data_IF_618426030997
#
_entry.id   IF_618426030997
#
_cell.length_a   1.000
_cell.length_b   1.000
_cell.length_c   1.000
_cell.angle_alpha   90.00
_cell.angle_beta   90.00
_cell.angle_gamma   90.00
#
_symmetry.space_group_name_H-M   'P 1'
#
loop_
_entity.id
_entity.type
_entity.pdbx_description
1 polymer ?
#
# COMPACT_ATOMS: atom_id res chain seq x y z
N UNK A 1 7.51 -4.83 -13.36
CA UNK A 1 6.38 -5.71 -12.64
C UNK A 1 5.21 -6.00 -13.28
N UNK A 2 5.01 -7.50 -13.13
CA UNK A 2 4.18 -7.92 -14.01
C UNK A 2 2.63 -8.40 -12.50
N UNK A 3 2.10 -8.69 -13.63
CA UNK A 3 0.59 -9.46 -12.51
C UNK A 3 0.83 -10.00 -11.22
N UNK A 4 1.89 -10.95 -11.51
CA UNK A 4 1.71 -11.45 -10.08
C UNK A 4 2.81 -11.16 -8.68
N UNK A 5 3.78 -10.16 -9.21
CA UNK A 5 4.92 -9.39 -8.69
C UNK A 5 3.96 -8.49 -7.83
N UNK A 6 2.59 -7.77 -8.51
CA UNK A 6 1.79 -6.79 -7.81
C UNK A 6 1.35 -7.71 -6.82
N UNK A 7 0.79 -9.00 -6.92
CA UNK A 7 -0.09 -9.81 -6.00
C UNK A 7 0.23 -9.53 -4.85
N UNK A 8 1.97 -10.44 -5.25
CA UNK A 8 2.42 -11.14 -4.05
C UNK A 8 3.28 -9.66 -2.78
N UNK A 9 3.20 -8.41 -3.54
CA UNK A 9 3.90 -7.45 -3.29
C UNK A 9 2.60 -7.08 -2.34
N UNK A 10 1.60 -6.70 -3.24
CA UNK A 10 0.24 -6.80 -2.08
C UNK A 10 -0.27 -7.80 -1.20
N UNK A 11 0.42 -8.84 -1.52
CA UNK A 11 -0.03 -9.64 -0.10
C UNK A 11 1.47 -9.55 1.28
N UNK A 12 2.51 -9.13 0.94
CA UNK A 12 3.01 -8.64 2.01
C UNK A 12 2.94 -7.82 2.56
N UNK A 13 2.67 -6.30 1.82
CA UNK A 13 1.91 -5.76 2.17
C UNK A 13 0.44 -5.29 3.62
N UNK A 14 -0.38 -5.97 3.14
CA UNK A 14 -1.10 -6.70 3.95
C UNK A 14 -0.87 -7.51 5.27
N UNK A 15 0.06 -8.39 4.68
CA UNK A 15 0.89 -8.74 6.14
C UNK A 15 1.16 -8.11 6.91
N UNK A 16 1.94 -7.47 6.59
CA UNK A 16 2.81 -5.97 7.60
C UNK A 16 1.70 -4.91 7.94
N UNK A 17 0.21 -5.02 7.80
CA UNK A 17 -0.93 -3.89 7.81
C UNK A 17 -1.09 -5.15 9.25
N UNK A 18 -1.55 -6.45 8.71
CA UNK A 18 -1.54 -7.34 9.82
C UNK A 18 -0.87 -6.87 11.33
N UNK A 19 0.65 -6.77 10.94
CA UNK A 19 1.37 -6.70 11.99
C UNK A 19 1.47 -5.16 12.73
N UNK A 20 1.05 -4.33 11.80
CA UNK A 20 1.10 -3.34 12.20
C UNK A 20 0.27 -2.91 13.23
N UNK A 21 -1.12 -3.19 12.78
CA UNK A 21 -2.29 -3.56 13.81
C UNK A 21 -2.47 -4.54 15.08
N UNK A 22 -1.67 -5.52 15.03
CA UNK A 22 -1.00 -6.62 16.18
C UNK A 22 -0.06 -5.36 16.90
N UNK A 23 1.10 -4.84 16.61
CA UNK A 23 1.49 -3.86 17.62
C UNK A 23 0.83 -3.00 18.17
N UNK A 24 -0.10 -2.22 17.47
CA UNK A 24 -0.88 -1.62 18.15
C UNK A 24 -1.52 -1.81 19.34
N UNK A 25 -2.04 -3.38 18.99
CA UNK A 25 -2.73 -3.53 20.13
C UNK A 25 -2.18 -3.62 21.07
N UNK A 26 -1.11 -4.10 20.92
CA UNK A 26 0.04 -4.60 22.17
C UNK A 26 0.33 -3.04 23.10
N UNK A 27 0.95 -1.95 22.30
CA UNK A 27 1.09 -1.26 22.58
C UNK A 27 -0.04 -0.39 23.49
N UNK A 28 -1.07 -0.08 22.74
CA UNK A 28 -2.13 0.30 23.43
C UNK A 28 -3.18 -0.41 24.78
N UNK A 29 -2.87 -1.82 24.85
CA UNK A 29 -2.95 -2.54 26.08
C UNK A 29 -1.76 -2.34 26.75
N UNK A 30 -0.96 -2.51 26.90
CA UNK A 30 0.67 -1.99 27.53
C UNK A 30 0.06 -0.10 28.48
N UNK A 31 0.25 0.35 27.61
CA UNK A 31 -0.32 2.28 27.68
C UNK A 31 -1.53 1.61 29.23
N UNK A 32 -2.42 1.13 28.41
CA UNK A 32 -3.62 1.53 29.53
C UNK A 32 -3.53 0.76 30.53
N UNK A 33 -2.33 -0.21 30.72
CA UNK A 33 -2.27 -0.78 32.32
C UNK A 33 -1.39 0.17 32.85
N UNK A 34 -0.59 0.94 32.70
CA UNK A 34 0.13 1.80 32.70
C UNK A 34 -0.53 2.46 33.81
N UNK A 35 -1.56 3.07 32.56
CA UNK A 35 -2.17 4.05 32.88
C UNK A 35 -3.54 3.84 34.36
N UNK A 36 -3.80 2.45 34.18
CA UNK A 36 -4.42 1.79 35.44
C UNK A 36 -3.51 1.59 36.83
N UNK A 37 -2.19 1.39 36.21
CA UNK A 37 -1.61 1.33 37.29
C UNK A 37 -1.33 2.78 38.27
N UNK A 38 -1.65 3.91 37.75
CA UNK A 38 -1.38 5.28 38.25
C UNK A 38 -0.47 6.02 37.90
N UNK A 39 0.10 5.09 36.57
CA UNK A 39 0.82 6.45 35.52
C UNK A 39 2.34 5.81 36.29
N UNK A 40 2.74 5.70 37.21
CA UNK A 40 4.04 5.42 38.16
C UNK A 40 5.04 4.91 37.34
N UNK A 41 6.45 5.55 37.11
CA UNK A 41 7.29 4.89 36.46
C UNK A 41 7.10 5.89 35.05
N UNK A 42 8.26 4.49 34.38
CA UNK A 42 8.12 5.03 32.53
C UNK A 42 7.02 4.45 31.86
N UNK A 43 6.77 4.94 30.40
CA UNK A 43 6.17 4.26 30.08
C UNK A 43 6.51 2.65 29.74
N UNK A 44 5.79 1.80 29.89
CA UNK A 44 6.34 0.37 29.17
C UNK A 44 6.53 0.25 27.49
N UNK A 45 7.59 -0.32 27.29
CA UNK A 45 8.11 -0.51 26.55
C UNK A 45 7.65 -2.42 25.71
N UNK A 46 7.03 -2.64 25.79
CA UNK A 46 6.10 -4.33 25.25
C UNK A 46 6.62 -4.95 24.72
N UNK A 47 7.12 -5.95 24.59
CA UNK A 47 7.77 -6.80 23.52
C UNK A 47 6.71 -6.69 21.58
N UNK A 48 6.89 -6.65 20.86
CA UNK A 48 6.27 -6.52 19.54
C UNK A 48 6.93 -7.22 18.97
N UNK A 49 6.06 -7.71 17.77
CA UNK A 49 6.06 -9.15 17.01
C UNK A 49 7.08 -8.55 15.61
N UNK A 50 7.79 -8.84 15.65
CA UNK A 50 8.71 -8.58 14.23
C UNK A 50 7.76 -8.62 12.91
N UNK A 51 7.89 -7.65 11.87
CA UNK A 51 7.44 -7.41 10.67
C UNK A 51 7.96 -9.09 9.60
N UNK A 52 7.15 -9.46 8.77
CA UNK A 52 7.46 -10.24 7.79
C UNK A 52 8.87 -9.81 7.25
N UNK A 53 9.95 -10.77 6.84
CA UNK A 53 10.81 -10.20 5.48
C UNK A 53 10.09 -10.15 4.63
N UNK A 54 10.85 -8.66 3.77
CA UNK A 54 10.48 -8.51 2.55
C UNK A 54 10.70 -9.53 1.35
N UNK A 55 9.87 -9.76 0.64
CA UNK A 55 10.92 -10.71 -0.43
C UNK A 55 11.72 -10.40 -1.36
N UNK A 56 12.99 -11.09 -1.52
CA UNK A 56 13.65 -10.75 -2.09
C UNK A 56 13.74 -10.44 -3.32
N UNK A 57 12.62 -11.10 -4.05
CA UNK A 57 12.42 -11.13 -5.53
C UNK A 57 11.38 -10.10 -5.92
N UNK A 58 10.65 -9.26 -5.20
CA UNK A 58 10.13 -8.16 -5.26
C UNK A 58 11.09 -6.73 -5.01
N UNK A 59 12.46 -7.18 -4.33
CA UNK A 59 13.50 -6.00 -4.80
C UNK A 59 13.57 -4.86 -6.18
N UNK A 60 13.85 -3.94 -6.26
CA UNK A 60 14.61 -3.04 -7.12
C UNK A 60 12.92 -3.16 -8.18
N UNK A 61 11.33 -3.60 -8.21
CA UNK A 61 10.53 -3.45 -8.69
C UNK A 61 10.13 -1.65 -9.17
N UNK A 62 9.72 -2.00 -10.58
CA UNK A 62 9.50 0.00 -11.15
C UNK A 62 7.92 -0.48 -11.23
N UNK A 63 7.78 0.46 -11.45
CA UNK A 63 6.67 0.78 -11.51
C UNK A 63 5.33 0.48 -12.96
N UNK A 64 6.45 0.84 -14.21
CA UNK A 64 6.29 -0.16 -15.40
C UNK A 64 4.73 0.82 -15.87
N UNK A 65 4.27 1.48 -15.37
CA UNK A 65 3.30 2.23 -15.86
C UNK A 65 3.38 2.57 -17.61
N UNK A 66 2.70 2.34 -18.88
CA UNK A 66 3.01 3.45 -19.59
C UNK A 66 3.25 5.10 -19.42
N UNK A 67 4.36 5.38 -19.70
CA UNK A 67 4.19 6.89 -19.46
C UNK A 67 3.77 7.68 -20.90
N UNK A 68 3.55 9.04 -21.10
CA UNK A 68 3.01 9.37 -22.21
C UNK A 68 4.05 9.11 -23.31
N UNK A 69 5.09 9.09 -23.39
CA UNK A 69 6.23 8.91 -24.80
C UNK A 69 6.09 7.18 -25.05
N UNK A 70 4.69 7.18 -24.32
CA UNK A 70 5.19 5.08 -25.03
C UNK A 70 5.64 4.17 -24.42
N UNK A 71 7.09 5.15 -23.34
CA UNK A 71 7.99 3.62 -22.67
C UNK A 71 7.48 3.31 -21.02
N UNK A 72 7.79 2.13 -20.59
CA UNK A 72 7.29 1.68 -19.46
C UNK A 72 8.17 2.76 -18.32
N UNK A 73 7.48 3.12 -17.32
CA UNK A 73 7.88 4.06 -16.29
C UNK A 73 9.14 3.37 -15.05
N UNK A 74 10.19 3.72 -15.16
CA UNK A 74 11.04 3.11 -14.36
C UNK A 74 11.31 3.80 -12.79
N UNK A 75 10.43 3.91 -12.47
CA UNK A 75 10.73 4.47 -10.68
C UNK A 75 10.30 3.78 -9.96
N UNK A 76 11.20 3.59 -8.94
CA UNK A 76 11.46 2.87 -7.86
C UNK A 76 10.23 2.73 -6.52
N UNK A 77 9.99 4.15 -6.19
CA UNK A 77 8.91 4.82 -5.25
C UNK A 77 7.69 4.54 -5.05
N UNK A 78 7.63 2.66 -5.18
CA UNK A 78 6.22 1.93 -5.25
C UNK A 78 5.28 2.16 -3.74
N UNK A 79 4.14 2.55 -4.23
CA UNK A 79 2.91 2.53 -3.06
C UNK A 79 2.96 0.95 -3.19
N UNK A 80 1.55 0.99 -2.12
CA UNK A 80 1.05 -0.48 -1.56
C UNK A 80 0.30 -1.02 -2.85
N UNK A 81 0.15 -0.39 -3.84
CA UNK A 81 -0.78 -1.03 -4.76
C UNK A 81 0.21 -1.32 -6.20
N UNK A 82 1.57 -1.04 -5.88
CA UNK A 82 2.86 -1.21 -6.77
C UNK A 82 2.76 -0.37 -8.00
N UNK A 83 2.35 0.88 -7.94
CA UNK A 83 2.67 1.67 -8.78
C UNK A 83 3.23 2.87 -8.11
N UNK A 84 3.81 4.34 -9.09
CA UNK A 84 4.72 5.67 -8.34
C UNK A 84 3.56 6.57 -8.24
N UNK A 85 3.84 7.71 -7.06
CA UNK A 85 3.01 8.87 -7.11
C UNK A 85 2.13 8.91 -8.32
N UNK A 86 2.81 9.37 -9.41
CA UNK A 86 2.38 9.85 -10.58
C UNK A 86 1.51 8.74 -11.59
N UNK A 87 1.63 7.22 -11.04
CA UNK A 87 0.77 6.63 -11.82
C UNK A 87 -0.06 6.15 -11.16
N UNK A 88 -0.82 6.54 -9.91
CA UNK A 88 -1.81 6.39 -9.55
C UNK A 88 -1.18 5.65 -7.94
N UNK A 89 -0.32 5.75 -7.44
CA UNK A 89 0.26 5.05 -6.24
C UNK A 89 -0.40 5.58 -4.81
N UNK A 90 -0.58 6.75 -5.13
CA UNK A 90 -1.31 7.20 -3.48
C UNK A 90 -2.96 7.15 -4.14
N UNK A 91 -3.39 6.71 -5.10
CA UNK A 91 -5.13 6.60 -5.68
C UNK A 91 -5.63 5.38 -4.49
N UNK A 92 -6.59 5.36 -3.76
CA UNK A 92 -7.09 4.85 -3.06
C UNK A 92 -8.44 4.24 -3.80
N UNK A 93 -8.43 4.42 -5.65
CA UNK A 93 -9.49 4.15 -6.05
C UNK A 93 -11.23 4.47 -5.45
N UNK A 94 -11.88 4.40 -6.37
CA UNK A 94 -13.60 4.30 -6.16
C UNK A 94 -13.47 3.46 -5.24
N UNK A 95 -14.48 3.97 -4.13
CA UNK A 95 -14.84 3.39 -2.78
C UNK A 95 -16.19 3.01 -3.01
N UNK A 96 -17.57 3.54 -3.54
CA UNK A 96 -18.66 3.35 -3.88
C UNK A 96 -18.94 2.38 -5.13
N UNK A 97 -19.66 1.54 -4.92
CA UNK A 97 -20.50 1.39 -6.53
C UNK A 97 -20.83 1.79 -7.29
N UNK A 98 -21.31 3.16 -7.10
CA UNK A 98 -21.29 4.17 -8.20
C UNK A 98 -20.55 4.52 -8.91
N UNK A 99 -18.90 4.83 -8.20
CA UNK A 99 -17.77 5.66 -8.29
C UNK A 99 -16.91 4.31 -9.10
N UNK A 100 -17.23 3.16 -8.67
CA UNK A 100 -16.60 1.87 -9.68
C UNK A 100 -17.20 1.42 -11.03
N UNK A 101 -18.65 2.11 -10.88
CA UNK A 101 -19.45 1.31 -12.00
C UNK A 101 -19.19 2.50 -13.07
N UNK A 102 -18.73 3.70 -12.75
CA UNK A 102 -18.23 4.82 -13.97
C UNK A 102 -16.68 4.41 -14.20
N UNK A 103 -15.46 4.27 -13.38
CA UNK A 103 -14.89 3.45 -13.69
C UNK A 103 -14.35 2.66 -14.51
N UNK A 104 -15.34 1.67 -14.51
CA UNK A 104 -15.31 0.75 -15.34
C UNK A 104 -15.87 0.86 -16.54
N UNK A 105 -16.43 1.72 -17.34
CA UNK A 105 -16.78 2.36 -17.91
C UNK A 105 -15.78 3.32 -19.12
N UNK A 106 -14.93 4.17 -18.29
CA UNK A 106 -13.97 4.74 -18.60
C UNK A 106 -13.04 3.85 -19.81
N UNK A 107 -12.76 2.36 -19.60
CA UNK A 107 -11.95 0.86 -20.11
C UNK A 107 -11.80 1.25 -21.73
N UNK A 108 -13.98 0.88 -21.74
CA UNK A 108 -14.42 0.71 -22.74
C UNK A 108 -14.68 1.86 -23.99
N UNK A 109 -14.65 2.75 -23.45
CA UNK A 109 -14.55 4.33 -24.34
C UNK A 109 -13.59 4.06 -25.45
N UNK A 110 -13.91 5.10 -26.51
CA UNK A 110 -12.54 5.43 -27.55
C UNK A 110 -11.80 6.62 -27.08
N UNK A 111 -10.31 6.69 -27.07
CA UNK A 111 -9.75 7.57 -26.46
C UNK A 111 -9.86 8.28 -27.90
N UNK A 112 -10.43 9.58 -27.23
CA UNK A 112 -10.63 11.34 -28.37
C UNK A 112 -9.27 11.15 -28.93
N UNK A 113 -8.64 11.13 -30.15
CA UNK A 113 -7.70 11.63 -30.60
C UNK A 113 -7.87 13.48 -30.32
N UNK A 114 -6.43 13.25 -29.59
CA UNK A 114 -6.58 14.96 -29.60
C UNK A 114 -6.25 15.29 -31.09
N UNK A 115 -6.99 16.31 -31.58
CA UNK A 115 -6.03 17.20 -32.77
C UNK A 115 -5.54 17.91 -32.26
N UNK A 116 -4.51 18.11 -33.26
CA UNK A 116 -3.09 19.29 -33.47
C UNK A 116 -3.26 20.90 -33.51
#
# INVERSE_FOLDING_TARGET
MNGDERRRLNAHNAECDRVRAEREAIEAAAFERWRRGGCDGPIPAPALPDYPPFPDDLRGLTCDARTRAGTPCRRLDLYANGRCKLHGGLSTGPRTTEGKARAALNGHASKRKQSL
#
